data_IF_328364236604
#
_entry.id   IF_328364236604
#
_cell.length_a   1.000
_cell.length_b   1.000
_cell.length_c   1.000
_cell.angle_alpha   90.00
_cell.angle_beta   90.00
_cell.angle_gamma   90.00
#
_symmetry.space_group_name_H-M   'P 1'
#
loop_
_entity.id
_entity.type
_entity.pdbx_description
1 polymer ?
#
# COMPACT_ATOMS: atom_id res chain seq x y z
N UNK A 1 8.25 -10.86 -20.82
CA UNK A 1 8.28 -10.42 -19.40
C UNK A 1 8.56 -12.15 -18.30
N UNK A 2 9.04 -11.80 -17.56
CA UNK A 2 8.77 -12.68 -16.69
C UNK A 2 7.03 -12.70 -15.91
N UNK A 3 6.94 -13.95 -15.17
CA UNK A 3 5.53 -13.71 -14.34
C UNK A 3 6.39 -13.21 -13.01
N UNK A 4 5.28 -11.74 -13.09
CA UNK A 4 5.64 -11.26 -11.30
C UNK A 4 4.83 -11.89 -10.53
N UNK A 5 3.83 -12.87 -10.40
CA UNK A 5 4.23 -13.79 -9.01
C UNK A 5 4.76 -15.00 -9.68
N UNK A 6 5.39 -15.32 -9.73
CA UNK A 6 6.24 -16.15 -9.92
C UNK A 6 7.92 -16.03 -9.59
N UNK A 7 8.00 -14.42 -9.97
CA UNK A 7 9.29 -13.72 -9.40
C UNK A 7 9.52 -13.71 -7.75
N UNK A 8 7.75 -13.17 -7.38
CA UNK A 8 7.49 -13.01 -5.74
C UNK A 8 8.06 -14.02 -5.05
N UNK A 9 7.26 -15.28 -5.66
CA UNK A 9 6.68 -16.37 -5.02
C UNK A 9 8.00 -17.10 -5.10
N UNK A 10 8.79 -17.68 -6.10
CA UNK A 10 9.83 -18.35 -6.06
C UNK A 10 11.11 -17.94 -6.79
N UNK A 11 11.49 -16.75 -6.40
CA UNK A 11 12.68 -15.84 -6.74
C UNK A 11 13.74 -16.74 -7.24
N UNK A 12 14.15 -17.50 -5.76
CA UNK A 12 15.57 -18.05 -5.85
C UNK A 12 15.68 -19.25 -7.23
N UNK A 13 14.79 -20.25 -7.15
CA UNK A 13 14.27 -20.69 -8.64
C UNK A 13 14.50 -20.01 -9.37
N UNK A 14 13.80 -19.02 -9.84
CA UNK A 14 13.93 -18.33 -10.72
C UNK A 14 15.57 -17.88 -11.22
N UNK A 15 16.22 -17.23 -9.97
CA UNK A 15 17.21 -17.02 -10.31
C UNK A 15 18.23 -18.32 -10.75
N UNK A 16 18.09 -19.18 -10.62
CA UNK A 16 19.03 -20.38 -10.74
C UNK A 16 18.81 -20.79 -12.33
N UNK A 17 17.13 -20.75 -12.77
CA UNK A 17 17.05 -20.48 -13.80
C UNK A 17 17.93 -20.05 -14.78
N UNK A 18 18.33 -18.46 -14.66
CA UNK A 18 18.93 -17.35 -14.92
C UNK A 18 20.14 -17.84 -15.04
N UNK A 19 20.63 -18.29 -14.46
CA UNK A 19 22.39 -19.02 -14.40
C UNK A 19 22.54 -19.16 -15.96
N UNK A 20 21.63 -20.34 -16.38
CA UNK A 20 21.63 -20.83 -17.89
C UNK A 20 22.04 -19.85 -18.90
N UNK A 21 21.24 -18.70 -18.54
CA UNK A 21 20.97 -17.61 -19.53
C UNK A 21 21.99 -16.64 -18.98
N UNK A 22 23.41 -16.83 -18.43
CA UNK A 22 24.39 -16.27 -17.98
C UNK A 22 23.92 -14.89 -16.87
N UNK A 23 22.81 -14.81 -16.75
CA UNK A 23 22.15 -13.55 -15.89
C UNK A 23 22.09 -14.37 -14.19
N UNK A 24 22.28 -12.69 -13.66
CA UNK A 24 22.28 -13.21 -12.09
C UNK A 24 21.07 -12.10 -11.36
N UNK A 25 20.24 -12.99 -10.94
CA UNK A 25 19.06 -12.17 -10.54
C UNK A 25 19.34 -11.60 -9.52
N UNK A 26 19.41 -10.58 -8.76
CA UNK A 26 19.33 -9.94 -7.54
C UNK A 26 18.31 -10.36 -6.88
N UNK A 27 18.26 -11.30 -5.91
CA UNK A 27 17.07 -11.89 -5.10
C UNK A 27 16.63 -10.94 -3.84
N UNK A 28 18.30 -10.74 -2.75
CA UNK A 28 17.86 -10.03 -1.80
C UNK A 28 17.30 -8.50 -2.17
N UNK A 29 17.72 -7.57 -3.20
CA UNK A 29 17.07 -6.80 -3.54
C UNK A 29 15.84 -6.35 -4.43
N UNK A 30 15.18 -7.50 -5.01
CA UNK A 30 13.91 -7.76 -5.14
C UNK A 30 13.28 -8.20 -3.76
N UNK A 31 13.63 -8.76 -2.69
CA UNK A 31 12.75 -9.27 -1.76
C UNK A 31 12.86 -7.98 -0.55
N UNK A 32 13.98 -6.76 -0.69
CA UNK A 32 13.73 -5.66 -0.22
C UNK A 32 12.46 -4.99 -0.77
N UNK A 33 12.76 -4.96 -1.61
CA UNK A 33 10.89 -4.19 -2.88
C UNK A 33 9.98 -4.83 -2.24
N UNK A 34 9.86 -5.99 -2.44
CA UNK A 34 8.53 -6.69 -2.05
C UNK A 34 8.02 -6.07 -0.68
N UNK A 35 9.29 -6.32 0.22
CA UNK A 35 8.31 -6.21 1.95
C UNK A 35 8.67 -4.58 1.67
N UNK A 36 8.50 -3.44 1.35
CA UNK A 36 8.44 -2.25 0.93
C UNK A 36 7.17 -1.96 0.29
N UNK A 37 6.54 -2.92 -1.01
CA UNK A 37 5.58 -3.04 -1.27
C UNK A 37 4.49 -3.62 -0.25
N UNK A 38 4.69 -4.38 0.46
CA UNK A 38 4.06 -4.51 1.69
C UNK A 38 3.64 -4.13 2.12
N UNK A 39 4.53 -3.48 2.82
CA UNK A 39 4.26 -2.23 3.78
C UNK A 39 3.65 -0.96 3.37
N UNK A 40 3.46 -0.58 2.58
CA UNK A 40 2.96 0.53 1.82
C UNK A 40 1.44 -0.32 1.48
N UNK A 41 1.22 -0.91 0.93
CA UNK A 41 0.10 -1.94 0.72
C UNK A 41 -0.60 -2.22 2.03
N UNK A 42 -0.26 -2.24 2.86
CA UNK A 42 -0.85 -2.12 4.22
C UNK A 42 -1.15 -1.21 5.08
N UNK A 43 -0.20 0.57 4.82
CA UNK A 43 -0.47 1.56 5.40
C UNK A 43 -1.21 2.06 4.98
N UNK A 44 -1.29 1.71 3.39
CA UNK A 44 -2.87 2.22 2.19
C UNK A 44 -3.98 1.66 2.91
N UNK A 45 -3.99 0.49 3.27
CA UNK A 45 -5.26 0.12 3.41
C UNK A 45 -5.87 0.85 5.16
N UNK A 46 -4.61 1.02 5.98
CA UNK A 46 -4.79 1.55 7.20
C UNK A 46 -5.22 2.90 7.20
N UNK A 47 -4.86 3.70 6.36
CA UNK A 47 -5.31 5.10 5.89
C UNK A 47 -7.00 4.74 5.15
N UNK A 48 -6.77 3.97 4.81
CA UNK A 48 -8.56 3.94 3.73
C UNK A 48 -9.39 3.57 4.77
N UNK A 49 -9.05 2.50 5.43
CA UNK A 49 -9.67 2.17 6.92
C UNK A 49 -10.51 3.41 8.30
N UNK A 50 -9.27 4.34 8.23
CA UNK A 50 -9.25 5.63 9.00
C UNK A 50 -10.11 6.69 7.98
N UNK A 51 -10.15 6.91 7.04
CA UNK A 51 -10.54 7.52 6.22
C UNK A 51 -12.10 7.75 5.99
N UNK A 52 -12.39 6.24 6.07
CA UNK A 52 -14.15 5.82 6.26
C UNK A 52 -14.55 5.66 7.16
N UNK A 53 -14.08 5.83 8.79
CA UNK A 53 -14.32 5.77 9.90
C UNK A 53 -14.46 7.44 10.06
N UNK A 54 -13.61 8.00 9.68
CA UNK A 54 -13.71 9.81 9.87
C UNK A 54 -15.22 10.23 9.20
N UNK A 55 -15.23 9.56 8.13
CA UNK A 55 -16.50 10.12 7.14
C UNK A 55 -17.36 9.71 7.76
N UNK A 56 -17.78 8.59 7.90
CA UNK A 56 -18.74 7.87 8.73
C UNK A 56 -19.73 9.26 9.83
N UNK A 57 -18.28 9.37 10.93
CA UNK A 57 -17.94 10.16 11.93
C UNK A 57 -18.73 11.31 11.54
N UNK A 58 -18.27 12.58 10.71
CA UNK A 58 -18.51 13.61 9.86
C UNK A 58 -20.18 13.35 9.75
N UNK A 59 -20.31 12.61 8.93
CA UNK A 59 -21.79 12.07 8.66
C UNK A 59 -22.69 12.68 9.57
N UNK A 60 -22.50 11.76 10.84
CA UNK A 60 -23.14 11.52 12.02
C UNK A 60 -22.91 12.89 12.75
N UNK A 61 -22.33 13.33 12.77
CA UNK A 61 -21.97 14.75 13.51
C UNK A 61 -22.97 15.74 12.98
N UNK A 62 -22.87 16.01 11.55
CA UNK A 62 -23.27 16.25 10.57
C UNK A 62 -24.53 16.76 10.37
N UNK A 63 -25.23 15.34 10.58
CA UNK A 63 -27.13 15.03 11.42
C UNK A 63 -27.38 15.36 12.34
N UNK A 64 -26.38 15.30 13.73
CA UNK A 64 -26.76 15.90 14.43
C UNK A 64 -26.93 17.56 14.96
N UNK A 65 -26.57 18.32 13.67
CA UNK A 65 -25.88 19.78 13.51
C UNK A 65 -25.06 20.09 14.20
N UNK A 66 -23.68 19.02 14.62
CA UNK A 66 -22.12 19.79 15.53
C UNK A 66 -21.31 19.94 14.44
N UNK A 67 -20.46 20.63 14.64
CA UNK A 67 -19.41 21.72 13.60
C UNK A 67 -18.70 20.45 13.46
N UNK A 68 -18.17 19.89 11.97
CA UNK A 68 -17.55 18.99 11.53
C UNK A 68 -16.14 19.78 10.73
N UNK A 69 -16.37 21.10 10.55
CA UNK A 69 -14.86 21.58 9.91
C UNK A 69 -13.80 21.28 9.97
N UNK A 70 -13.10 20.96 11.36
CA UNK A 70 -11.57 19.87 11.75
C UNK A 70 -11.79 18.75 11.30
N UNK A 71 -13.38 18.05 11.35
CA UNK A 71 -13.52 16.34 10.50
C UNK A 71 -12.84 16.25 9.42
N UNK A 72 -13.74 17.43 8.87
CA UNK A 72 -13.37 17.14 7.67
C UNK A 72 -12.15 17.88 7.04
N UNK A 73 -11.07 18.47 7.63
CA UNK A 73 -10.02 18.96 7.20
C UNK A 73 -8.78 17.73 7.66
N UNK A 74 -9.28 16.77 8.38
CA UNK A 74 -8.50 15.47 8.72
C UNK A 74 -8.70 14.55 7.93
N UNK A 75 -10.33 14.50 7.20
CA UNK A 75 -10.49 13.33 6.23
C UNK A 75 -10.09 13.70 5.02
N UNK A 76 -9.84 15.08 4.83
CA UNK A 76 -9.36 15.30 3.74
C UNK A 76 -7.72 15.36 3.44
N UNK A 77 -7.23 15.75 4.88
CA UNK A 77 -5.45 14.95 5.00
C UNK A 77 -5.20 13.75 5.01
N UNK A 78 -5.75 12.75 5.03
CA UNK A 78 -6.15 11.20 4.81
C UNK A 78 -6.30 11.31 3.70
N UNK A 79 -7.09 11.36 2.49
CA UNK A 79 -6.95 11.66 1.30
C UNK A 79 -5.89 11.87 0.55
N UNK A 80 -4.87 12.77 1.01
CA UNK A 80 -3.94 13.61 0.29
C UNK A 80 -2.83 12.35 1.04
N UNK A 81 -2.89 11.85 2.09
CA UNK A 81 -1.73 10.83 2.64
C UNK A 81 -1.97 9.49 1.79
N UNK A 82 -3.12 8.82 1.48
CA UNK A 82 -3.27 8.10 0.70
C UNK A 82 -2.81 8.26 -1.09
N UNK A 83 -2.86 9.09 -1.66
CA UNK A 83 -2.74 9.99 -2.58
C UNK A 83 -0.77 9.84 -2.74
N UNK A 84 -0.04 10.42 -1.82
CA UNK A 84 1.53 10.16 -1.77
C UNK A 84 2.17 8.61 -1.82
N UNK A 85 1.06 7.80 -1.52
CA UNK A 85 1.67 6.52 -1.75
C UNK A 85 1.54 5.70 -2.93
#
# INVERSE_FOLDING_TARGET
>A
MLDPQLLRAEAESVAERLTVKKYILDVEKLGSLEDQRKGLQSEVQDLQAERNRSAKEVGRRKAAGEDVSGLIEETSGLAGKISAI
#
